data_IF_452493481110
#
_entry.id   IF_452493481110
#
_cell.length_a   1.000
_cell.length_b   1.000
_cell.length_c   1.000
_cell.angle_alpha   90.00
_cell.angle_beta   90.00
_cell.angle_gamma   90.00
#
_symmetry.space_group_name_H-M   'P 1'
#
loop_
_entity.id
_entity.type
_entity.pdbx_description
1 polymer ?
#
# COMPACT_ATOMS: atom_id res chain seq x y z
N UNK A 1 -11.93 -46.59 -49.35
CA UNK A 1 -11.53 -45.42 -48.30
C UNK A 1 -12.65 -44.29 -47.63
N UNK A 2 -13.03 -44.65 -46.39
CA UNK A 2 -14.08 -43.93 -45.64
C UNK A 2 -14.21 -42.67 -45.05
N UNK A 3 -14.02 -41.82 -46.03
CA UNK A 3 -13.66 -40.58 -45.60
C UNK A 3 -14.90 -40.17 -45.15
N UNK A 4 -15.12 -40.04 -43.64
CA UNK A 4 -15.69 -39.08 -42.54
C UNK A 4 -15.22 -37.63 -42.26
N UNK A 5 -16.48 -37.35 -43.04
CA UNK A 5 -16.31 -35.49 -42.80
C UNK A 5 -16.50 -35.33 -41.13
N UNK A 6 -15.95 -34.72 -40.55
CA UNK A 6 -16.51 -34.11 -39.17
C UNK A 6 -16.77 -32.74 -39.50
N UNK A 7 -17.97 -32.62 -39.93
CA UNK A 7 -18.35 -31.35 -39.58
C UNK A 7 -18.01 -30.13 -38.22
N UNK A 8 -17.08 -29.54 -38.30
CA UNK A 8 -16.92 -28.34 -37.48
C UNK A 8 -18.10 -27.27 -37.22
N UNK A 9 -18.97 -27.64 -36.36
CA UNK A 9 -20.19 -27.44 -35.46
C UNK A 9 -19.42 -25.30 -35.26
N UNK A 10 -19.58 -24.59 -36.03
CA UNK A 10 -19.36 -23.25 -35.27
C UNK A 10 -20.49 -22.81 -34.92
N UNK A 11 -21.03 -22.98 -33.69
CA UNK A 11 -21.72 -21.94 -32.77
C UNK A 11 -21.91 -20.67 -32.84
N UNK A 12 -22.71 -20.15 -33.65
CA UNK A 12 -22.71 -18.72 -33.45
C UNK A 12 -22.20 -17.94 -31.99
N UNK A 13 -21.55 -17.20 -31.66
CA UNK A 13 -21.02 -16.46 -30.70
C UNK A 13 -21.96 -16.30 -29.51
N UNK A 14 -22.21 -16.90 -28.33
CA UNK A 14 -23.61 -16.35 -27.16
C UNK A 14 -22.82 -14.91 -27.14
N UNK A 15 -24.62 -14.20 -27.00
CA UNK A 15 -24.53 -12.99 -26.85
C UNK A 15 -25.52 -12.11 -25.74
N UNK A 16 -25.45 -11.41 -24.62
CA UNK A 16 -25.94 -10.80 -23.88
C UNK A 16 -25.85 -9.53 -23.55
N UNK A 17 -26.57 -8.62 -22.75
CA UNK A 17 -26.59 -7.41 -22.48
C UNK A 17 -25.19 -6.83 -21.65
N UNK A 18 -24.61 -5.50 -22.49
CA UNK A 18 -23.40 -4.73 -22.06
C UNK A 18 -23.52 -3.12 -21.59
N UNK A 19 -23.66 -3.07 -20.14
CA UNK A 19 -23.96 -2.08 -19.82
C UNK A 19 -22.76 -1.24 -19.56
N UNK A 20 -22.84 -0.11 -20.60
CA UNK A 20 -21.57 1.18 -20.19
C UNK A 20 -21.71 1.87 -18.90
N UNK A 21 -20.43 2.16 -18.51
CA UNK A 21 -20.17 2.28 -17.03
C UNK A 21 -21.17 3.59 -16.60
N UNK A 22 -21.09 4.41 -17.81
CA UNK A 22 -22.32 5.99 -17.22
C UNK A 22 -23.42 5.05 -17.29
N UNK A 23 -23.52 3.67 -17.10
CA UNK A 23 -25.24 3.55 -16.89
C UNK A 23 -26.32 3.70 -18.16
N UNK A 24 -26.09 4.41 -19.26
CA UNK A 24 -26.90 5.42 -19.61
C UNK A 24 -27.24 4.24 -21.03
N UNK A 25 -26.43 3.69 -21.56
CA UNK A 25 -26.46 2.25 -22.81
C UNK A 25 -26.24 0.86 -22.09
N UNK A 26 -27.36 0.67 -22.65
CA UNK A 26 -27.05 -0.99 -22.72
C UNK A 26 -27.35 -1.54 -24.58
N UNK A 27 -26.22 -2.49 -25.03
CA UNK A 27 -26.47 -3.09 -26.12
C UNK A 27 -25.73 -4.63 -25.84
N UNK A 28 -26.39 -4.98 -27.05
CA UNK A 28 -26.23 -6.91 -26.51
C UNK A 28 -24.95 -7.09 -27.61
N UNK A 29 -24.05 -7.97 -27.19
CA UNK A 29 -22.66 -7.94 -27.54
C UNK A 29 -22.57 -8.83 -26.54
N UNK A 30 -21.02 -9.55 -27.06
CA UNK A 30 -19.93 -10.79 -26.81
C UNK A 30 -19.41 -10.45 -25.63
N UNK A 31 -19.55 -11.35 -24.89
CA UNK A 31 -19.01 -11.19 -23.38
C UNK A 31 -17.24 -10.41 -23.59
N UNK A 32 -16.94 -11.12 -25.03
CA UNK A 32 -15.47 -9.96 -25.38
C UNK A 32 -15.63 -8.90 -25.54
N UNK A 33 -16.49 -8.55 -26.69
CA UNK A 33 -16.48 -6.88 -27.09
C UNK A 33 -16.93 -6.79 -26.28
N UNK A 34 -18.08 -6.50 -25.05
CA UNK A 34 -18.47 -6.05 -24.05
C UNK A 34 -16.97 -5.61 -23.22
N UNK A 35 -16.27 -6.61 -22.69
CA UNK A 35 -15.10 -6.03 -21.76
C UNK A 35 -14.01 -4.93 -22.47
N UNK A 36 -14.12 -5.24 -23.76
CA UNK A 36 -13.37 -4.73 -24.84
C UNK A 36 -13.76 -2.91 -25.29
N UNK A 37 -15.20 -2.80 -24.93
CA UNK A 37 -15.85 -1.53 -24.82
C UNK A 37 -15.72 -0.83 -23.15
N UNK A 38 -14.93 -1.40 -22.19
CA UNK A 38 -15.18 -1.19 -20.80
C UNK A 38 -16.21 -1.22 -20.12
N UNK A 39 -17.27 -1.80 -20.81
CA UNK A 39 -18.86 -2.31 -20.02
C UNK A 39 -18.73 -3.14 -19.22
N UNK A 40 -20.03 -3.43 -18.41
CA UNK A 40 -20.48 -4.47 -17.20
C UNK A 40 -21.29 -5.56 -18.33
N UNK A 41 -20.64 -7.07 -18.17
CA UNK A 41 -21.82 -8.24 -19.30
C UNK A 41 -22.60 -8.71 -17.95
N UNK A 42 -23.60 -8.93 -18.46
CA UNK A 42 -24.51 -9.20 -17.70
C UNK A 42 -25.04 -10.91 -18.05
N UNK A 43 -24.49 -11.87 -18.67
CA UNK A 43 -24.17 -12.86 -18.94
C UNK A 43 -25.00 -13.57 -20.31
N UNK A 44 -25.18 -15.11 -20.58
CA UNK A 44 -25.70 -15.25 -21.73
C UNK A 44 -26.88 -15.23 -21.80
N UNK A 45 -27.79 -14.87 -23.17
CA UNK A 45 -28.66 -14.44 -23.45
C UNK A 45 -29.67 -13.62 -22.46
N UNK A 46 -28.98 -13.22 -21.73
CA UNK A 46 -30.25 -11.27 -21.43
C UNK A 46 -29.62 -10.31 -22.29
N UNK A 47 -30.97 -10.20 -22.96
CA UNK A 47 -31.37 -8.67 -23.03
C UNK A 47 -31.55 -7.38 -22.44
N UNK A 48 -31.18 -6.83 -23.01
CA UNK A 48 -31.31 -4.82 -22.63
C UNK A 48 -32.38 -4.98 -22.32
N UNK A 49 -33.69 -5.54 -22.41
CA UNK A 49 -34.91 -5.34 -21.71
C UNK A 49 -35.30 -5.53 -20.98
N UNK A 50 -34.37 -6.82 -20.34
CA UNK A 50 -34.46 -7.04 -18.73
C UNK A 50 -32.92 -6.66 -17.88
N UNK A 51 -32.53 -6.14 -18.09
CA UNK A 51 -31.14 -5.30 -17.39
C UNK A 51 -31.13 -3.89 -16.62
N UNK A 52 -31.39 -3.54 -15.76
CA UNK A 52 -31.47 -2.10 -15.72
C UNK A 52 -29.44 -1.98 -15.58
N UNK A 53 -28.89 -1.05 -16.17
CA UNK A 53 -27.57 -0.50 -16.27
C UNK A 53 -27.50 0.49 -15.16
N UNK A 54 -26.70 0.20 -14.02
CA UNK A 54 -26.29 0.97 -12.81
C UNK A 54 -25.43 2.17 -13.17
N UNK A 55 -24.79 3.27 -13.29
CA UNK A 55 -24.01 3.91 -13.43
C UNK A 55 -22.68 3.12 -12.28
N UNK A 56 -21.31 2.83 -13.11
CA UNK A 56 -20.49 2.71 -12.45
C UNK A 56 -19.24 3.30 -12.21
N UNK A 57 -18.29 2.88 -12.04
CA UNK A 57 -17.13 3.61 -11.93
C UNK A 57 -15.93 2.55 -11.54
N UNK A 58 -14.41 2.98 -11.69
CA UNK A 58 -13.22 2.38 -11.19
C UNK A 58 -13.43 2.59 -9.22
N UNK A 59 -13.84 1.89 -8.51
CA UNK A 59 -13.93 1.97 -6.95
C UNK A 59 -12.22 1.52 -6.79
N UNK A 60 -11.24 2.44 -6.40
CA UNK A 60 -10.06 1.68 -5.45
C UNK A 60 -10.52 1.00 -4.27
N UNK A 61 -10.41 -0.20 -3.66
CA UNK A 61 -10.58 -0.98 -2.56
C UNK A 61 -9.05 -0.60 -1.58
N UNK A 62 -9.27 -0.60 -0.07
CA UNK A 62 -8.35 -0.55 0.98
C UNK A 62 -6.92 -1.32 0.20
N UNK A 63 -7.29 -2.28 -0.21
CA UNK A 63 -5.78 -3.51 -0.73
C UNK A 63 -5.57 -3.24 -1.53
N UNK A 64 -5.25 -1.55 -2.11
CA UNK A 64 -4.93 -1.82 -3.86
C UNK A 64 -5.53 -2.02 -4.87
N UNK A 65 -6.78 -2.83 -4.92
CA UNK A 65 -7.56 -3.75 -5.73
C UNK A 65 -8.92 -2.39 -6.10
N UNK A 66 -8.23 -2.44 -7.64
CA UNK A 66 -9.85 -1.90 -8.64
C UNK A 66 -10.57 -3.02 -8.94
N UNK A 67 -11.86 -2.25 -8.55
CA UNK A 67 -12.97 -2.81 -9.03
C UNK A 67 -13.89 -2.16 -10.12
N UNK A 68 -15.16 -2.35 -10.58
CA UNK A 68 -15.99 -1.53 -11.45
C UNK A 68 -17.14 -1.88 -10.55
N UNK A 69 -17.49 -0.94 -9.69
CA UNK A 69 -18.79 -1.42 -9.10
C UNK A 69 -19.58 0.36 -9.19
N UNK A 70 -20.94 0.24 -8.22
CA UNK A 70 -21.96 1.36 -8.34
C UNK A 70 -21.10 2.37 -6.98
N UNK A 71 -21.15 3.80 -7.29
CA UNK A 71 -20.60 4.72 -5.89
C UNK A 71 -21.13 3.87 -4.23
N UNK A 72 -22.45 3.76 -4.44
CA UNK A 72 -23.08 3.48 -3.00
C UNK A 72 -22.30 1.80 -3.12
N UNK A 73 -22.24 1.14 -3.88
CA UNK A 73 -21.39 -0.26 -3.45
C UNK A 73 -19.93 -0.55 -2.97
N UNK A 74 -19.42 0.82 -3.76
CA UNK A 74 -17.93 1.39 -3.55
C UNK A 74 -18.08 1.44 -1.98
N UNK A 75 -18.46 2.58 -1.50
CA UNK A 75 -18.89 3.51 -0.18
C UNK A 75 -18.88 1.91 0.55
N UNK A 76 -20.00 1.20 0.48
CA UNK A 76 -20.27 0.33 1.29
C UNK A 76 -19.00 -0.90 1.47
N UNK A 77 -18.39 -1.19 0.46
CA UNK A 77 -16.93 -2.02 0.45
C UNK A 77 -15.70 -1.21 1.21
N UNK A 78 -15.74 -0.23 1.69
CA UNK A 78 -14.88 0.78 2.48
C UNK A 78 -13.95 1.64 1.09
N UNK A 79 -14.02 1.72 -0.19
CA UNK A 79 -13.26 2.31 -0.99
C UNK A 79 -13.51 3.03 -1.62
N UNK A 80 -12.69 4.12 -2.39
CA UNK A 80 -13.10 5.44 -2.88
C UNK A 80 -13.34 5.23 -4.58
N UNK A 81 -14.46 6.27 -4.44
CA UNK A 81 -14.74 6.28 -6.03
C UNK A 81 -13.89 6.62 -6.56
N UNK A 82 -13.50 6.52 -7.84
CA UNK A 82 -12.52 7.63 -8.59
C UNK A 82 -13.58 8.23 -9.60
N UNK A 83 -14.92 7.92 -9.93
CA UNK A 83 -15.86 8.81 -10.89
C UNK A 83 -16.61 7.63 -11.48
N UNK A 84 -17.85 8.62 -11.90
CA UNK A 84 -18.92 7.50 -13.10
C UNK A 84 -18.39 7.61 -14.14
N UNK A 85 -18.07 6.49 -14.83
CA UNK A 85 -17.56 6.13 -16.19
C UNK A 85 -16.38 5.73 -16.23
N UNK A 86 -15.56 6.28 -15.67
CA UNK A 86 -14.12 5.55 -15.18
C UNK A 86 -14.08 4.04 -14.83
N UNK A 87 -13.03 3.41 -15.97
CA UNK A 87 -12.74 2.20 -15.87
C UNK A 87 -11.29 2.27 -14.76
N UNK A 88 -11.40 0.93 -14.50
CA UNK A 88 -10.51 0.38 -13.29
C UNK A 88 -8.99 0.61 -14.35
N UNK A 89 -8.58 0.05 -15.47
CA UNK A 89 -7.53 0.54 -16.58
C UNK A 89 -7.25 1.57 -16.65
N UNK A 90 -8.17 2.73 -16.26
CA UNK A 90 -7.40 4.07 -16.36
C UNK A 90 -7.54 4.77 -15.05
N UNK A 91 -7.64 4.21 -13.72
CA UNK A 91 -7.81 4.88 -12.44
C UNK A 91 -6.73 4.18 -11.60
N UNK A 92 -5.77 5.56 -11.27
CA UNK A 92 -4.64 5.36 -10.86
C UNK A 92 -5.47 5.26 -9.13
N UNK A 93 -5.40 4.06 -8.74
CA UNK A 93 -5.51 2.85 -7.44
C UNK A 93 -4.39 2.95 -6.49
N UNK A 94 -4.31 4.02 -5.60
CA UNK A 94 -2.80 3.72 -4.40
C UNK A 94 -2.76 2.39 -4.41
N UNK A 95 -1.74 2.09 -4.04
CA UNK A 95 -1.26 0.56 -3.90
C UNK A 95 -0.51 0.75 -2.00
N UNK A 96 -1.12 -0.39 -1.38
CA UNK A 96 -0.31 -0.53 -0.19
C UNK A 96 1.15 -0.70 0.09
N UNK A 97 1.52 -0.09 0.78
CA UNK A 97 3.20 -0.02 0.99
C UNK A 97 3.21 -0.53 2.60
N UNK A 98 4.65 -0.85 3.03
CA UNK A 98 5.17 -1.07 4.22
C UNK A 98 5.41 0.15 5.09
N UNK A 99 5.09 0.03 6.42
CA UNK A 99 5.07 1.44 7.14
C UNK A 99 6.09 0.70 8.46
N UNK A 100 7.15 1.03 8.70
CA UNK A 100 8.11 1.03 9.60
C UNK A 100 7.36 1.76 10.68
N UNK A 101 7.18 1.04 11.80
CA UNK A 101 6.87 1.33 13.75
C UNK A 101 7.95 1.53 14.20
N UNK A 102 8.18 2.50 15.25
CA UNK A 102 9.13 3.02 15.92
C UNK A 102 9.80 1.47 17.06
N UNK A 103 8.96 0.51 17.28
CA UNK A 103 9.52 -0.35 17.93
C UNK A 103 10.33 -1.57 16.74
N UNK A 104 10.35 -1.04 15.88
CA UNK A 104 11.01 -2.11 14.25
C UNK A 104 10.18 -3.11 13.79
N UNK A 105 9.14 -3.12 14.08
CA UNK A 105 7.65 -3.99 13.82
C UNK A 105 7.47 -3.09 12.39
N UNK A 106 7.34 -4.21 11.87
CA UNK A 106 6.78 -3.35 9.71
C UNK A 106 5.20 -3.73 9.95
N UNK A 107 4.69 -2.84 9.37
CA UNK A 107 3.03 -3.66 9.08
C UNK A 107 2.54 -3.25 7.64
N UNK A 108 1.82 -3.98 6.84
CA UNK A 108 1.58 -3.11 5.70
C UNK A 108 0.43 -2.11 5.77
N UNK A 109 0.21 -0.95 5.33
CA UNK A 109 -0.81 0.08 5.59
C UNK A 109 -1.64 0.17 4.12
N UNK A 110 -2.81 0.15 4.29
CA UNK A 110 -3.76 0.36 2.98
C UNK A 110 -3.65 1.25 2.34
N UNK A 111 -3.18 2.59 2.66
CA UNK A 111 -4.04 4.01 2.63
C UNK A 111 -2.67 4.93 1.52
N UNK A 112 -3.50 5.36 0.56
CA UNK A 112 -3.20 6.40 -0.56
C UNK A 112 -2.21 7.70 0.24
N UNK A 113 -0.95 7.18 0.52
CA UNK A 113 -0.08 7.72 0.73
C UNK A 113 0.78 7.67 2.62
N UNK A 114 0.29 7.09 2.70
CA UNK A 114 0.73 6.61 4.28
C UNK A 114 0.24 7.57 5.24
N UNK A 115 -1.28 7.82 5.78
CA UNK A 115 -1.43 8.82 6.27
C UNK A 115 -1.86 8.11 7.68
N UNK A 116 -2.16 6.35 7.67
CA UNK A 116 -2.63 5.41 8.37
C UNK A 116 -1.37 5.25 9.12
N UNK A 117 -0.06 5.39 8.41
CA UNK A 117 1.13 5.41 8.90
C UNK A 117 1.39 5.80 10.72
N UNK A 118 1.96 4.95 11.69
CA UNK A 118 2.36 5.40 13.13
C UNK A 118 3.73 5.72 12.71
N UNK A 119 4.27 5.55 11.94
CA UNK A 119 5.74 5.49 11.98
C UNK A 119 6.49 5.90 10.15
N UNK A 120 7.35 5.42 9.28
CA UNK A 120 7.70 5.62 8.21
C UNK A 120 7.24 4.69 7.25
N UNK A 121 6.81 5.41 6.24
CA UNK A 121 5.98 4.87 4.88
C UNK A 121 7.44 5.03 3.81
N UNK A 122 7.27 3.55 3.56
CA UNK A 122 8.71 3.28 2.50
C UNK A 122 7.85 3.21 1.21
N UNK A 123 6.69 3.95 0.85
CA UNK A 123 6.16 3.99 -0.46
C UNK A 123 5.20 3.14 -0.55
N UNK A 124 4.19 3.45 -2.24
CA UNK A 124 3.44 2.28 -2.66
C UNK A 124 4.35 0.96 -2.91
N UNK A 125 3.30 -0.23 -2.97
CA UNK A 125 4.21 -1.14 -3.51
C UNK A 125 5.82 -1.78 -2.88
N UNK A 126 5.67 -1.37 -1.55
CA UNK A 126 7.22 -1.62 -0.53
C UNK A 126 6.02 -2.81 0.14
N UNK A 127 6.90 -3.98 0.44
CA UNK A 127 6.81 -4.97 1.35
C UNK A 127 7.28 -5.06 2.70
N UNK A 128 6.76 -5.67 4.02
CA UNK A 128 7.28 -6.22 4.92
C UNK A 128 8.53 -7.22 5.18
N UNK A 129 9.03 -7.45 4.29
CA UNK A 129 10.33 -8.38 4.00
C UNK A 129 11.29 -7.71 4.66
N UNK A 130 12.10 -9.27 5.17
CA UNK A 130 12.83 -9.17 6.47
C UNK A 130 14.54 -7.74 6.03
N UNK A 131 14.26 -6.94 6.59
CA UNK A 131 15.61 -5.91 6.89
C UNK A 131 15.27 -5.24 6.07
N UNK A 132 13.93 -4.36 5.58
CA UNK A 132 13.91 -3.45 5.12
C UNK A 132 13.55 -1.99 6.25
N UNK A 133 13.02 -2.53 7.70
CA UNK A 133 12.44 -1.81 8.73
C UNK A 133 14.09 -2.14 9.46
N UNK A 134 14.34 -0.93 9.51
CA UNK A 134 15.74 -0.98 10.96
C UNK A 134 15.06 -1.30 12.08
N UNK A 135 16.32 -2.56 12.87
CA UNK A 135 15.55 -3.04 13.99
C UNK A 135 15.36 -1.94 15.42
N UNK A 136 14.54 -2.46 15.89
CA UNK A 136 13.88 -1.55 17.05
C UNK A 136 15.08 -0.77 17.82
N UNK A 137 14.72 0.50 18.50
CA UNK A 137 15.53 1.05 19.02
C UNK A 137 15.75 0.17 20.74
N UNK A 138 16.81 0.34 20.65
CA UNK A 138 17.50 -0.39 22.38
C UNK A 138 17.86 0.73 22.71
N UNK A 139 17.15 1.04 24.19
CA UNK A 139 17.60 1.92 25.24
C UNK A 139 19.01 1.74 25.54
N UNK A 140 19.80 2.42 25.60
CA UNK A 140 21.45 2.64 26.16
C UNK A 140 21.26 3.38 27.42
N UNK A 141 20.62 2.57 28.48
CA UNK A 141 20.83 3.24 29.82
C UNK A 141 22.31 3.57 30.39
N UNK A 142 23.15 2.82 29.62
CA UNK A 142 24.67 3.38 29.65
C UNK A 142 25.60 4.63 29.21
N UNK A 143 24.25 4.73 28.08
CA UNK A 143 24.90 5.91 26.85
C UNK A 143 25.87 5.58 26.38
N UNK A 144 26.45 4.19 25.92
CA UNK A 144 27.83 3.49 25.60
C UNK A 144 26.48 3.52 23.66
N UNK A 145 26.73 4.42 22.62
CA UNK A 145 26.48 4.34 21.70
C UNK A 145 26.65 3.31 20.43
N UNK A 146 28.34 3.68 20.38
CA UNK A 146 28.81 2.78 19.34
C UNK A 146 28.63 1.15 19.86
N UNK A 147 29.02 0.91 21.35
CA UNK A 147 29.27 -0.05 22.14
C UNK A 147 30.62 -0.72 22.21
N UNK A 148 31.34 0.68 22.66
CA UNK A 148 33.06 0.32 22.61
C UNK A 148 33.40 -0.29 24.09
N UNK A 149 32.04 -0.28 24.80
CA UNK A 149 32.20 -0.42 26.52
C UNK A 149 32.33 0.86 27.15
N UNK A 150 32.90 1.52 26.88
CA UNK A 150 32.85 3.30 27.41
C UNK A 150 31.90 4.08 27.60
N UNK A 151 31.75 5.55 27.60
CA UNK A 151 30.37 6.37 27.81
C UNK A 151 31.50 7.69 27.61
N UNK A 152 31.94 7.80 26.34
CA UNK A 152 32.88 9.03 25.74
C UNK A 152 32.36 10.34 24.56
N UNK A 153 33.10 10.87 24.04
CA UNK A 153 33.31 11.78 23.40
C UNK A 153 32.95 11.52 22.12
N UNK A 154 33.29 10.06 21.44
CA UNK A 154 32.73 9.43 20.43
C UNK A 154 31.28 9.20 20.72
N UNK A 155 30.44 8.52 21.88
CA UNK A 155 28.92 8.53 22.08
C UNK A 155 28.30 10.15 21.87
N UNK A 156 28.97 10.61 22.53
CA UNK A 156 28.31 12.20 22.41
C UNK A 156 28.65 12.98 21.05
N UNK A 157 29.16 12.55 20.41
CA UNK A 157 29.35 12.80 18.72
C UNK A 157 28.59 11.76 17.91
N UNK A 158 27.89 10.88 18.55
CA UNK A 158 26.93 10.13 18.00
C UNK A 158 25.64 10.53 17.93
N UNK A 159 25.08 11.25 19.45
CA UNK A 159 24.04 11.90 19.69
C UNK A 159 24.17 13.48 19.07
N UNK A 160 24.96 13.99 19.01
CA UNK A 160 25.11 15.51 18.29
C UNK A 160 24.31 15.39 17.00
N UNK A 161 25.79 14.11 16.07
CA UNK A 161 25.86 14.44 14.71
C UNK A 161 24.14 13.87 14.55
N UNK A 162 23.60 13.33 14.83
CA UNK A 162 22.14 12.67 14.85
C UNK A 162 20.87 13.76 14.76
N UNK A 163 21.25 15.13 16.10
CA UNK A 163 20.06 15.55 16.28
C UNK A 163 19.11 15.94 15.71
N UNK A 164 17.81 16.32 16.29
CA UNK A 164 16.76 15.90 15.77
C UNK A 164 15.66 14.91 15.70
N UNK A 165 14.51 14.94 14.50
CA UNK A 165 13.50 13.63 14.48
C UNK A 165 14.41 12.17 14.38
N UNK A 166 13.96 11.15 14.84
CA UNK A 166 14.87 9.95 14.36
C UNK A 166 13.52 9.48 13.43
N UNK A 167 13.52 9.80 11.84
CA UNK A 167 12.54 9.33 11.39
C UNK A 167 13.58 8.52 10.40
N UNK A 168 13.10 7.28 10.54
CA UNK A 168 14.56 6.13 9.94
C UNK A 168 13.68 6.40 7.78
N UNK A 169 14.81 6.35 7.11
CA UNK A 169 15.04 5.73 5.52
C UNK A 169 15.78 4.76 6.26
N UNK A 170 15.62 3.78 5.12
CA UNK A 170 16.34 2.60 4.86
C UNK A 170 18.00 2.79 5.30
N UNK A 171 18.56 2.04 6.33
CA UNK A 171 20.21 2.70 6.05
C UNK A 171 20.57 3.71 7.22
N UNK A 172 19.99 4.44 7.78
CA UNK A 172 20.39 5.24 9.16
C UNK A 172 19.71 4.60 10.19
N UNK A 173 20.62 4.45 11.18
CA UNK A 173 20.44 3.41 12.80
C UNK A 173 20.13 4.84 13.49
N UNK A 174 18.87 4.44 14.57
CA UNK A 174 18.72 5.60 15.50
C UNK A 174 19.86 5.68 16.40
N UNK A 175 21.07 5.79 16.50
CA UNK A 175 22.34 5.47 17.25
C UNK A 175 22.12 6.57 18.11
N UNK A 176 21.77 7.90 17.83
CA UNK A 176 21.86 9.16 18.41
C UNK A 176 20.18 9.13 19.90
N UNK A 177 19.58 8.54 19.86
CA UNK A 177 18.36 8.49 20.36
C UNK A 177 18.31 7.13 21.40
N UNK A 178 18.66 7.35 22.37
CA UNK A 178 19.96 6.37 23.47
C UNK A 178 18.22 6.65 24.33
N UNK A 179 17.22 7.01 24.29
CA UNK A 179 16.31 6.38 25.56
C UNK A 179 14.76 6.13 24.43
N UNK A 180 15.05 6.18 23.57
CA UNK A 180 14.08 5.52 22.26
C UNK A 180 13.05 6.03 22.37
N UNK A 181 12.55 7.67 22.48
CA UNK A 181 11.34 8.86 22.34
C UNK A 181 11.18 9.07 20.97
N UNK A 182 12.09 8.53 20.04
CA UNK A 182 11.76 8.88 18.71
C UNK A 182 12.44 10.15 18.11
N UNK A 183 13.06 10.87 18.98
CA UNK A 183 13.67 12.13 18.68
C UNK A 183 15.28 12.16 19.42
N UNK A 184 16.27 12.39 18.63
CA UNK A 184 17.51 12.69 19.20
C UNK A 184 17.78 14.37 19.46
N UNK A 185 17.68 14.53 20.96
CA UNK A 185 17.40 16.01 21.28
C UNK A 185 17.92 15.74 23.12
N UNK A 186 17.95 16.41 23.90
CA UNK A 186 18.60 17.09 24.85
C UNK A 186 18.28 16.14 26.17
N UNK A 187 17.20 15.22 26.08
CA UNK A 187 16.60 14.04 26.87
C UNK A 187 17.98 12.72 26.90
N UNK A 188 18.11 12.69 25.52
CA UNK A 188 19.38 11.77 25.17
C UNK A 188 21.14 11.85 25.58
N UNK A 189 20.97 13.32 25.36
CA UNK A 189 22.39 13.86 25.68
C UNK A 189 22.54 13.85 27.10
N UNK A 190 21.40 13.92 28.12
CA UNK A 190 21.39 14.04 29.24
C UNK A 190 21.89 12.64 29.84
N UNK A 191 21.48 11.12 29.10
CA UNK A 191 22.06 10.00 28.97
C UNK A 191 23.72 9.54 28.65
N UNK A 192 23.81 10.21 28.40
CA UNK A 192 25.14 10.42 27.82
C UNK A 192 26.04 10.65 28.79
N UNK A 193 25.68 12.10 29.18
CA UNK A 193 26.56 12.58 29.98
C UNK A 193 26.23 12.58 31.45
N UNK A 194 25.38 11.69 31.83
CA UNK A 194 24.95 11.27 33.16
C UNK A 194 26.04 9.90 33.12
N UNK A 195 26.62 9.44 32.37
CA UNK A 195 26.86 8.21 32.86
C UNK A 195 28.73 8.02 32.02
N UNK A 196 28.88 9.32 31.69
CA UNK A 196 30.38 9.60 31.14
C UNK A 196 31.14 9.00 31.84
N UNK A 197 31.98 8.04 31.16
CA UNK A 197 32.99 6.95 31.68
C UNK A 197 34.35 6.71 30.91
N UNK A 198 35.24 7.64 30.00
CA UNK A 198 35.94 7.36 28.99
C UNK A 198 36.99 6.58 29.67
N UNK A 199 38.05 6.05 28.98
CA UNK A 199 39.55 5.16 29.13
C UNK A 199 40.42 5.88 30.24
N UNK A 200 40.44 5.28 31.07
CA UNK A 200 41.13 5.79 31.93
C UNK A 200 40.72 7.02 33.03
N UNK A 201 39.80 7.10 32.81
CA UNK A 201 38.84 8.03 33.94
C UNK A 201 38.50 7.53 35.38
#
# INVERSE_FOLDING_TARGET
FNTSFFEVSIEPPVTGACCTLDGMTCTVETAASCSFLGGIYRGDGTGCDAVECIPSGACCLPDGACVVESVEDCLAAGGVPQGIGLPCADAQCPQPGACCLLDGSCEIVPEVGGADCAGVYLGDNTTCDDGMCPAACVPSPDGDTDGDGFTDFNDLLNVLARWGLCMLPPGFECLGDVDCDGQVDFSDLKVVLAKWNPPGG
#
